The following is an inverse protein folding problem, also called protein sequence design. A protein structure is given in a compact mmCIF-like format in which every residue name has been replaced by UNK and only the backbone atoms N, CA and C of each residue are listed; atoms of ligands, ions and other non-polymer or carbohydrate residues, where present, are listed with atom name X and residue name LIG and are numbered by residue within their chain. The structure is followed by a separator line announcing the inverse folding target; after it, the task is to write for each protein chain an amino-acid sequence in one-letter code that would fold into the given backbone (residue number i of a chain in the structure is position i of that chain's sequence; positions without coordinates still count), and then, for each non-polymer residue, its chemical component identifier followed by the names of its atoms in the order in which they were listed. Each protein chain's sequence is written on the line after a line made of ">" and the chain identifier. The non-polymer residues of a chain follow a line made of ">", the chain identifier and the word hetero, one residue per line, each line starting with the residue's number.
data_IF_854864974614
#
_entry.id   IF_854864974614
#
_cell.length_a   1.000
_cell.length_b   1.000
_cell.length_c   1.000
_cell.angle_alpha   90.00
_cell.angle_beta   90.00
_cell.angle_gamma   90.00
#
_symmetry.space_group_name_H-M   'P 1'
#
loop_
_entity.id
_entity.type
_entity.pdbx_description
1 polymer ?
#
# COMPACT_ATOMS: atom_id res chain seq x y z
N UNK A 1 -8.78 -4.70 18.40
CA UNK A 1 -8.19 -4.92 17.23
C UNK A 1 -7.64 -4.16 16.38
N UNK A 2 -6.89 -4.49 15.68
CA UNK A 2 -5.68 -3.71 15.38
C UNK A 2 -5.71 -2.47 14.38
N UNK A 3 -5.33 -1.65 14.29
CA UNK A 3 -5.71 -0.15 13.37
C UNK A 3 -6.06 -0.75 12.19
N UNK A 4 -7.05 -0.25 11.60
CA UNK A 4 -7.17 -0.07 10.00
C UNK A 4 -6.96 0.92 9.07
N UNK A 5 -6.17 1.40 8.58
CA UNK A 5 -5.47 2.54 7.67
C UNK A 5 -6.16 2.75 6.64
N UNK A 6 -6.62 3.87 6.03
CA UNK A 6 -7.63 4.34 4.94
C UNK A 6 -6.80 5.18 4.31
N UNK A 7 -6.33 5.38 3.58
CA UNK A 7 -5.90 6.33 2.01
C UNK A 7 -5.90 5.97 0.46
N UNK A 8 -5.31 7.17 0.18
CA UNK A 8 -5.34 7.22 -1.26
C UNK A 8 -3.86 7.05 -1.80
N UNK A 9 -3.62 7.28 -3.25
CA UNK A 9 -2.73 7.41 -3.57
C UNK A 9 -2.15 8.68 -4.12
N UNK A 10 -1.30 9.34 -3.18
CA UNK A 10 -0.46 10.85 -3.32
C UNK A 10 -1.99 11.86 -3.07
N UNK A 11 -1.35 13.17 -2.58
CA UNK A 11 -2.14 14.10 -2.28
C UNK A 11 -2.31 15.24 -3.42
N UNK A 12 -1.01 15.22 -4.24
CA UNK A 12 -1.46 16.39 -4.99
C UNK A 12 -1.82 16.19 -6.54
N UNK A 13 -3.13 16.34 -6.86
CA UNK A 13 -3.90 15.98 -7.90
C UNK A 13 -5.14 17.39 -8.37
N UNK A 14 -4.80 17.83 -9.42
CA UNK A 14 -5.47 18.78 -9.53
C UNK A 14 -7.01 19.11 -9.78
N UNK A 15 -7.41 17.50 -10.29
CA UNK A 15 -9.11 17.28 -10.24
C UNK A 15 -9.41 17.19 -8.97
N UNK A 16 -8.79 16.95 -8.05
CA UNK A 16 -9.34 17.01 -6.28
C UNK A 16 -9.67 18.66 -5.69
N UNK A 17 -9.49 19.60 -6.39
CA UNK A 17 -9.40 21.25 -6.46
C UNK A 17 -10.91 21.36 -6.62
N UNK A 18 -11.21 21.91 -5.59
CA UNK A 18 -12.92 22.20 -5.60
C UNK A 18 -13.66 21.37 -5.30
N UNK A 19 -13.41 19.47 -5.22
CA UNK A 19 -14.09 19.21 -4.28
C UNK A 19 -13.92 17.93 -3.35
N UNK A 20 -12.50 17.51 -3.53
CA UNK A 20 -12.07 17.16 -1.98
C UNK A 20 -11.13 18.25 -1.38
N UNK A 21 -10.46 19.07 -1.76
CA UNK A 21 -10.04 20.08 -1.58
C UNK A 21 -10.79 21.17 -1.66
N UNK A 22 -11.10 22.41 -0.28
CA UNK A 22 -11.76 23.42 -0.42
C UNK A 22 -11.19 24.50 -1.50
N UNK A 23 -12.20 25.18 -2.53
CA UNK A 23 -11.67 26.27 -3.62
C UNK A 23 -10.84 27.35 -2.52
N UNK A 24 -9.99 27.48 -3.27
CA UNK A 24 -8.16 28.44 -2.69
C UNK A 24 -7.40 27.55 -1.83
N UNK A 25 -7.28 26.19 -1.68
CA UNK A 25 -7.17 25.87 -0.44
C UNK A 25 -5.67 26.06 -1.81
N UNK A 26 -4.54 26.45 -0.78
CA UNK A 26 -2.95 26.61 -1.09
C UNK A 26 -2.45 25.30 -1.30
N UNK A 27 -1.71 25.02 -2.54
CA UNK A 27 -1.29 23.51 -2.78
C UNK A 27 -0.27 23.08 -1.89
N UNK A 28 0.66 23.93 -0.73
CA UNK A 28 1.43 23.41 0.35
C UNK A 28 0.24 22.84 1.31
N UNK A 29 -1.00 23.20 1.30
CA UNK A 29 -1.88 22.81 2.08
C UNK A 29 -2.46 21.45 2.27
N UNK A 30 -2.62 20.98 1.22
CA UNK A 30 -3.31 19.80 0.66
C UNK A 30 -3.01 18.78 1.28
N UNK A 31 -1.66 18.34 1.69
CA UNK A 31 -1.39 17.31 2.56
C UNK A 31 -2.09 17.46 3.58
N UNK A 32 -1.96 18.61 4.54
CA UNK A 32 -2.38 19.00 5.77
C UNK A 32 -3.84 18.75 5.73
N UNK A 33 -4.62 19.20 4.71
CA UNK A 33 -6.33 18.52 4.61
C UNK A 33 -6.22 17.33 4.37
N UNK A 34 -5.64 16.70 3.44
CA UNK A 34 -5.89 14.94 3.13
C UNK A 34 -5.64 14.13 4.42
N UNK A 35 -4.70 14.46 4.86
CA UNK A 35 -4.00 14.38 6.19
C UNK A 35 -4.97 14.07 7.56
N UNK A 36 -6.11 15.36 7.47
CA UNK A 36 -6.72 15.47 8.86
C UNK A 36 -8.65 14.51 8.41
N UNK A 37 -8.70 13.98 7.13
CA UNK A 37 -10.07 13.41 6.15
C UNK A 37 -9.61 11.96 6.42
N UNK A 38 -8.41 11.30 6.33
CA UNK A 38 -7.53 10.04 6.09
C UNK A 38 -6.96 9.55 7.37
N UNK A 39 -6.63 8.49 7.20
CA UNK A 39 -5.34 7.91 8.51
C UNK A 39 -4.05 7.40 7.41
N UNK A 40 -3.91 7.63 6.42
CA UNK A 40 -2.95 7.28 6.20
C UNK A 40 -2.83 7.50 4.01
N UNK A 41 -1.60 7.78 3.24
CA UNK A 41 -1.22 7.94 2.14
C UNK A 41 -0.32 6.99 1.44
N UNK A 42 -0.62 6.88 0.32
CA UNK A 42 0.69 5.64 -0.32
C UNK A 42 1.18 7.08 -1.26
N UNK A 43 2.70 6.99 -1.42
CA UNK A 43 3.27 7.97 -2.07
C UNK A 43 3.84 7.22 -2.92
N UNK A 44 3.14 7.79 -4.35
CA UNK A 44 3.63 7.19 -5.23
C UNK A 44 4.93 8.36 -6.05
N UNK A 45 5.69 9.24 -5.62
CA UNK A 45 6.32 10.24 -5.80
C UNK A 45 7.60 9.54 -5.85
N UNK A 46 7.63 8.86 -4.70
CA UNK A 46 9.18 7.64 -4.80
C UNK A 46 9.50 6.82 -5.72
N UNK A 47 8.40 6.39 -6.42
CA UNK A 47 8.72 5.97 -7.35
C UNK A 47 8.98 6.08 -8.68
N UNK A 48 9.11 7.37 -8.96
CA UNK A 48 9.19 8.52 -10.10
C UNK A 48 10.80 8.77 -10.32
N UNK A 49 10.63 9.26 -8.50
CA UNK A 49 12.28 10.09 -8.52
C UNK A 49 12.71 9.96 -6.86
N UNK A 50 13.61 10.45 -6.73
CA UNK A 50 14.45 10.58 -5.65
C UNK A 50 14.08 11.79 -4.54
N UNK A 51 13.38 11.41 -3.49
CA UNK A 51 13.24 12.81 -2.43
C UNK A 51 14.39 12.76 -1.37
N UNK A 52 14.48 14.21 -0.70
CA UNK A 52 15.67 14.12 0.21
C UNK A 52 14.83 14.67 1.37
N UNK A 53 15.71 13.92 2.32
CA UNK A 53 15.69 14.30 3.81
C UNK A 53 14.62 15.01 4.44
N UNK A 54 14.49 16.46 3.95
CA UNK A 54 13.97 17.48 4.32
C UNK A 54 12.26 17.53 3.98
N UNK A 55 12.21 16.70 2.71
CA UNK A 55 10.74 16.09 2.16
C UNK A 55 10.13 15.57 3.34
N UNK A 56 10.56 14.20 3.67
CA UNK A 56 10.32 13.50 4.91
C UNK A 56 9.87 13.70 5.86
N UNK A 57 10.68 14.81 6.74
CA UNK A 57 10.66 15.81 7.63
C UNK A 57 9.42 16.83 7.70
N UNK A 58 9.31 16.95 6.68
CA UNK A 58 8.05 17.90 6.25
C UNK A 58 6.61 17.53 6.29
N UNK A 59 6.58 15.83 5.62
CA UNK A 59 5.73 15.60 5.23
C UNK A 59 5.27 14.81 6.83
N UNK A 60 6.36 14.78 7.71
CA UNK A 60 6.15 14.10 8.63
C UNK A 60 5.40 14.84 9.79
N UNK A 61 6.11 16.21 9.92
CA UNK A 61 5.39 17.36 10.56
C UNK A 61 4.36 18.07 10.34
N UNK A 62 3.89 18.15 9.18
CA UNK A 62 2.69 18.93 8.31
C UNK A 62 1.70 17.76 8.55
N UNK A 63 1.22 16.54 9.69
CA UNK A 63 0.92 15.70 9.51
C UNK A 63 0.06 15.18 11.53
N UNK A 64 -1.11 14.80 11.49
CA UNK A 64 -1.35 14.45 12.68
C UNK A 64 -0.46 13.13 12.81
N UNK A 65 -0.54 12.63 14.44
CA UNK A 65 0.79 12.09 15.05
C UNK A 65 -0.04 10.24 14.47
N UNK A 66 -0.52 10.34 14.30
CA UNK A 66 -1.46 8.69 14.28
C UNK A 66 -1.60 8.24 12.54
N UNK A 67 -0.83 9.41 11.65
CA UNK A 67 -1.21 9.25 10.38
C UNK A 67 0.36 8.43 9.54
N UNK A 68 -0.24 7.88 8.84
CA UNK A 68 1.09 6.86 8.07
C UNK A 68 0.74 6.79 6.78
N UNK A 69 2.11 7.34 6.25
CA UNK A 69 2.91 7.45 4.59
C UNK A 69 3.44 5.84 4.60
N UNK A 70 2.78 5.07 3.50
CA UNK A 70 3.60 4.08 2.93
C UNK A 70 4.13 4.33 1.27
N UNK A 71 5.24 4.27 1.45
CA UNK A 71 6.03 4.82 0.39
C UNK A 71 6.42 3.47 -0.66
N UNK A 72 6.28 3.90 -1.99
CA UNK A 72 6.62 3.04 -3.30
C UNK A 72 8.28 3.58 -3.71
N UNK A 73 8.90 2.05 -3.27
CA UNK A 73 10.22 1.71 -3.56
C UNK A 73 10.36 2.16 -5.66
N UNK A 74 11.16 2.89 -5.79
CA UNK A 74 11.74 3.01 -6.73
C UNK A 74 11.72 2.15 -8.06
N UNK A 75 10.79 2.58 -9.10
CA UNK A 75 11.16 1.92 -10.17
C UNK A 75 12.21 1.02 -10.78
N UNK A 76 13.39 2.01 -11.01
CA UNK A 76 14.43 1.30 -11.23
C UNK A 76 14.96 -0.12 -10.15
N UNK A 77 14.22 -0.19 -8.95
CA UNK A 77 14.58 -1.29 -7.90
C UNK A 77 13.83 -2.96 -8.78
N UNK A 78 12.61 -2.41 -9.44
CA UNK A 78 11.60 -3.59 -9.54
C UNK A 78 11.50 -3.75 -11.10
N UNK A 79 11.98 -2.80 -11.92
CA UNK A 79 11.79 -3.00 -13.34
C UNK A 79 13.10 -3.37 -14.57
N UNK A 80 14.09 -3.33 -13.29
CA UNK A 80 15.39 -4.38 -14.04
C UNK A 80 15.15 -5.41 -13.95
N UNK A 81 15.50 -6.08 -15.51
CA UNK A 81 15.76 -7.39 -15.74
C UNK A 81 16.20 -8.28 -14.69
N UNK A 82 17.63 -8.11 -14.47
CA UNK A 82 18.11 -8.86 -13.46
C UNK A 82 18.09 -7.79 -12.04
N UNK A 83 17.45 -9.09 -10.99
CA UNK A 83 17.19 -8.64 -9.31
C UNK A 83 18.53 -8.79 -8.63
N UNK A 84 19.29 -9.83 -9.19
CA UNK A 84 20.59 -9.50 -8.26
C UNK A 84 21.36 -8.36 -7.40
N UNK A 85 21.45 -7.62 -7.90
CA UNK A 85 21.73 -6.64 -7.82
C UNK A 85 21.02 -5.56 -6.82
N UNK A 86 19.42 -5.46 -7.00
CA UNK A 86 18.39 -5.35 -6.13
C UNK A 86 19.01 -4.31 -4.88
N UNK A 87 19.81 -5.18 -4.07
CA UNK A 87 20.90 -4.79 -2.74
C UNK A 87 20.76 -3.20 -2.77
N UNK A 88 21.54 -2.94 -3.83
CA UNK A 88 22.12 -1.12 -4.01
C UNK A 88 21.50 -0.49 -4.43
N UNK A 89 20.19 -0.66 -5.26
CA UNK A 89 19.08 0.02 -5.38
C UNK A 89 17.99 0.47 -3.93
N UNK A 90 17.84 -0.64 -3.64
CA UNK A 90 17.16 -0.76 -1.86
C UNK A 90 18.02 0.07 -1.30
N UNK A 91 19.46 -0.10 -0.46
CA UNK A 91 20.29 0.62 0.43
C UNK A 91 19.93 2.25 -0.24
N UNK A 92 19.96 2.42 -1.47
CA UNK A 92 20.07 3.89 -2.23
C UNK A 92 18.71 4.59 -1.57
N UNK A 93 17.78 3.75 -2.17
CA UNK A 93 15.87 4.28 -1.58
C UNK A 93 16.05 4.73 -0.10
N UNK A 94 16.77 3.99 0.90
CA UNK A 94 16.42 4.10 2.22
C UNK A 94 17.50 4.78 2.74
N UNK A 95 18.47 4.95 2.12
CA UNK A 95 19.21 6.51 2.32
C UNK A 95 18.77 7.94 2.27
N UNK A 96 18.37 7.92 0.95
CA UNK A 96 17.12 9.29 0.86
C UNK A 96 16.78 9.80 2.03
N UNK A 97 16.91 8.80 3.35
CA UNK A 97 16.10 9.55 4.32
C UNK A 97 14.78 9.53 4.69
N UNK A 98 14.32 7.99 4.08
CA UNK A 98 12.73 7.76 4.72
C UNK A 98 12.67 7.23 6.10
N UNK A 99 13.40 7.05 6.73
CA UNK A 99 13.39 6.98 7.96
C UNK A 99 12.84 7.94 8.97
N UNK A 100 13.03 9.39 8.29
CA UNK A 100 13.10 10.64 8.75
C UNK A 100 10.95 11.01 9.04
N UNK A 101 10.36 10.13 8.09
CA UNK A 101 8.88 9.63 8.71
C UNK A 101 8.83 9.18 10.05
N UNK A 102 9.84 8.89 11.01
CA UNK A 102 9.61 8.27 12.26
C UNK A 102 8.87 6.94 12.03
N UNK A 103 7.33 7.71 13.40
CA UNK A 103 6.67 6.71 13.59
C UNK A 103 5.27 6.59 12.74
N UNK A 104 5.81 7.75 11.88
CA UNK A 104 4.80 7.79 10.34
C UNK A 104 5.10 6.76 9.07
N UNK A 105 6.21 6.28 9.55
CA UNK A 105 6.65 5.55 8.38
C UNK A 105 5.84 4.07 8.35
N UNK A 106 5.23 3.69 7.37
CA UNK A 106 4.27 2.87 6.87
C UNK A 106 5.32 1.70 6.15
N UNK A 107 4.58 0.97 5.28
CA UNK A 107 4.68 0.01 4.18
C UNK A 107 5.82 0.28 3.44
N UNK A 108 6.54 -0.04 2.48
CA UNK A 108 7.42 0.24 1.79
C UNK A 108 7.08 -0.91 0.69
N UNK A 109 6.44 -0.01 -0.52
CA UNK A 109 5.71 -1.56 -1.43
C UNK A 109 6.85 -1.61 -2.80
N UNK A 110 6.93 -2.39 -3.01
CA UNK A 110 7.77 -2.85 -4.53
C UNK A 110 7.04 -3.19 -5.29
N UNK A 111 6.66 -2.92 -6.12
CA UNK A 111 5.92 -2.93 -7.61
C UNK A 111 6.68 -4.01 -8.60
N UNK A 112 6.28 -4.90 -8.83
CA UNK A 112 6.94 -5.40 -10.25
C UNK A 112 5.95 -4.89 -11.58
N UNK A 113 6.43 -4.60 -12.50
CA UNK A 113 5.93 -4.80 -13.66
C UNK A 113 4.83 -5.60 -14.33
N UNK A 114 4.15 -5.69 -15.03
CA UNK A 114 3.20 -7.09 -15.46
C UNK A 114 3.82 -7.81 -16.59
N UNK A 115 4.93 -7.28 -17.06
CA UNK A 115 5.88 -8.45 -17.43
C UNK A 115 6.60 -9.07 -16.95
N UNK A 116 7.02 -9.44 -15.87
CA UNK A 116 7.74 -9.88 -14.50
C UNK A 116 7.24 -11.30 -14.34
N UNK A 117 7.69 -12.44 -15.18
CA UNK A 117 6.51 -13.54 -14.63
C UNK A 117 7.55 -14.31 -12.80
N UNK A 118 6.92 -14.92 -12.64
CA UNK A 118 7.25 -15.38 -11.38
C UNK A 118 8.37 -16.46 -11.87
N UNK A 119 9.64 -16.37 -10.77
CA UNK A 119 10.71 -17.05 -10.95
C UNK A 119 11.43 -17.16 -9.47
N UNK A 120 11.30 -18.28 -9.15
CA UNK A 120 11.73 -18.22 -7.51
C UNK A 120 13.12 -17.80 -6.95
N UNK A 121 14.16 -18.60 -7.99
CA UNK A 121 15.56 -18.58 -7.88
C UNK A 121 16.04 -16.74 -8.40
N UNK A 122 15.18 -16.11 -9.31
CA UNK A 122 15.51 -15.31 -9.97
C UNK A 122 14.90 -13.89 -9.11
N UNK A 123 14.10 -14.67 -7.96
CA UNK A 123 13.22 -13.26 -7.13
C UNK A 123 13.95 -13.23 -5.90
N UNK A 124 14.86 -14.29 -5.68
CA UNK A 124 15.18 -14.63 -4.04
C UNK A 124 16.29 -13.66 -3.71
N UNK A 125 16.72 -13.58 -4.69
CA UNK A 125 18.26 -11.91 -3.97
C UNK A 125 17.61 -10.72 -3.95
N UNK A 126 16.42 -10.76 -4.49
CA UNK A 126 15.94 -9.19 -4.22
C UNK A 126 14.86 -9.16 -2.83
N UNK A 127 14.39 -10.66 -2.39
CA UNK A 127 13.43 -10.34 -1.11
C UNK A 127 14.78 -10.63 -0.34
N UNK A 128 15.91 -11.42 -0.40
CA UNK A 128 16.85 -11.04 0.80
C UNK A 128 17.57 -9.63 0.60
N UNK A 129 17.41 -8.69 0.05
CA UNK A 129 18.16 -7.66 -0.09
C UNK A 129 17.22 -6.38 0.55
N UNK A 130 16.32 -7.04 0.83
CA UNK A 130 15.59 -5.99 1.88
C UNK A 130 15.37 -6.43 3.35
N UNK A 131 15.61 -5.33 3.83
CA UNK A 131 16.22 -5.19 5.42
C UNK A 131 15.38 -5.32 6.08
N UNK A 132 15.01 -6.19 7.56
CA UNK A 132 14.03 -5.77 8.20
C UNK A 132 14.04 -4.09 8.86
N UNK A 133 15.20 -4.19 9.00
CA UNK A 133 15.53 -2.49 9.82
C UNK A 133 16.61 -1.57 9.53
N UNK A 134 16.06 -0.53 9.26
CA UNK A 134 17.53 0.63 9.01
C UNK A 134 16.70 1.80 9.84
N UNK A 135 18.39 2.18 9.75
CA UNK A 135 18.01 3.31 11.21
C UNK A 135 17.90 3.03 12.65
N UNK A 136 17.71 2.22 13.06
CA UNK A 136 16.93 1.71 13.99
C UNK A 136 15.51 1.16 14.37
N UNK A 137 15.12 1.20 12.83
CA UNK A 137 13.93 1.30 12.93
C UNK A 137 13.26 0.06 12.06
N UNK A 138 12.04 -0.57 12.86
CA UNK A 138 11.32 -1.51 12.01
C UNK A 138 11.51 -1.54 10.39
N UNK A 139 11.29 -2.19 9.54
CA UNK A 139 10.89 -1.68 8.01
C UNK A 139 9.58 -3.20 7.65
N UNK A 140 8.69 -2.61 7.24
CA UNK A 140 7.58 -3.25 6.63
C UNK A 140 7.83 -3.55 5.43
N UNK A 141 7.59 -4.50 4.47
CA UNK A 141 7.82 -4.79 2.81
C UNK A 141 6.70 -5.49 2.79
N UNK A 142 6.07 -4.85 1.31
CA UNK A 142 5.17 -5.38 0.82
C UNK A 142 5.25 -5.78 -0.76
N UNK A 143 5.12 -6.73 -1.95
CA UNK A 143 5.48 -6.83 -2.82
C UNK A 143 4.02 -7.00 -4.28
N UNK A 144 3.58 -6.04 -4.56
CA UNK A 144 2.83 -5.89 -5.64
C UNK A 144 3.27 -7.26 -6.87
N UNK A 145 2.70 -8.04 -6.88
CA UNK A 145 2.88 -8.69 -8.23
C UNK A 145 1.90 -8.52 -9.51
N UNK A 146 2.14 -8.66 -10.49
CA UNK A 146 1.06 -8.24 -11.75
C UNK A 146 1.00 -9.34 -12.95
N UNK A 147 2.06 -9.75 -13.00
CA UNK A 147 1.57 -11.30 -13.88
C UNK A 147 0.69 -12.46 -13.44
N UNK A 148 0.28 -13.01 -14.02
CA UNK A 148 -0.88 -14.30 -13.69
C UNK A 148 0.12 -15.28 -13.16
N UNK A 149 1.32 -15.65 -13.27
CA UNK A 149 1.98 -16.21 -12.99
C UNK A 149 2.87 -16.50 -11.49
N UNK A 150 1.91 -15.17 -10.91
CA UNK A 150 2.19 -15.31 -9.52
C UNK A 150 1.21 -15.64 -8.56
N UNK A 151 0.12 -16.41 -9.46
CA UNK A 151 -0.76 -17.45 -8.50
C UNK A 151 0.02 -18.64 -8.57
N UNK A 152 1.11 -18.88 -7.56
CA UNK A 152 1.55 -19.64 -7.37
C UNK A 152 2.03 -20.27 -6.09
N UNK A 153 1.64 -21.14 -5.26
CA UNK A 153 1.96 -21.45 -3.76
C UNK A 153 3.14 -21.35 -3.51
N UNK A 154 4.60 -21.47 -4.42
CA UNK A 154 5.93 -21.11 -4.00
C UNK A 154 5.84 -19.89 -3.98
N UNK A 155 5.25 -19.20 -4.79
CA UNK A 155 5.55 -17.59 -4.70
C UNK A 155 5.09 -17.10 -3.25
N UNK A 156 3.40 -18.08 -2.70
CA UNK A 156 3.42 -17.69 -1.34
C UNK A 156 4.41 -17.99 0.07
N UNK A 157 5.04 -19.42 -0.09
CA UNK A 157 5.99 -19.83 0.38
C UNK A 157 6.79 -18.63 0.61
N UNK A 158 7.53 -18.15 -0.47
CA UNK A 158 8.86 -17.55 -0.68
C UNK A 158 8.52 -16.30 0.07
N UNK A 159 7.31 -15.49 0.00
CA UNK A 159 6.94 -14.41 0.73
C UNK A 159 6.77 -14.57 2.52
N UNK A 160 6.53 -15.85 2.70
CA UNK A 160 6.26 -15.73 3.98
C UNK A 160 7.68 -16.43 4.42
N UNK A 161 8.51 -17.03 3.86
CA UNK A 161 9.96 -17.25 4.67
C UNK A 161 10.83 -15.80 4.16
N UNK A 162 10.52 -14.82 4.28
CA UNK A 162 11.00 -13.59 4.25
C UNK A 162 10.20 -12.33 4.67
N UNK A 163 8.83 -12.85 5.34
CA UNK A 163 8.34 -12.12 6.13
C UNK A 163 7.67 -10.68 5.16
N UNK A 164 7.46 -11.38 4.12
CA UNK A 164 7.27 -9.72 2.87
C UNK A 164 5.92 -9.91 2.73
N UNK A 165 5.21 -9.18 3.07
CA UNK A 165 3.39 -9.04 2.59
C UNK A 165 2.94 -9.12 1.21
N UNK A 166 2.65 -9.96 0.56
CA UNK A 166 1.96 -9.92 -0.86
C UNK A 166 0.88 -8.80 -0.65
N UNK A 167 0.85 -7.92 -1.59
CA UNK A 167 -0.46 -6.82 -2.19
C UNK A 167 -1.42 -7.25 -2.34
N UNK A 168 -2.34 -7.62 -1.79
CA UNK A 168 -4.02 -7.72 -2.16
C UNK A 168 -4.49 -6.60 -3.20
N UNK A 169 -4.54 -6.92 -4.53
CA UNK A 169 -5.16 -5.71 -5.56
C UNK A 169 -6.47 -5.93 -5.95
N UNK A 170 -7.56 -5.51 -5.54
CA UNK A 170 -8.32 -5.24 -6.38
C UNK A 170 -8.68 -4.38 -7.72
N UNK A 171 -9.01 -5.44 -8.85
CA UNK A 171 -8.40 -4.70 -10.31
C UNK A 171 -8.92 -5.56 -11.11
N UNK A 172 -9.36 -4.86 -12.19
CA UNK A 172 -9.71 -5.92 -13.64
C UNK A 172 -8.85 -6.19 -14.50
N UNK A 173 -7.51 -5.82 -14.33
CA UNK A 173 -6.06 -5.91 -15.10
C UNK A 173 -5.52 -6.97 -14.11
N UNK A 174 -5.80 -7.57 -13.00
CA UNK A 174 -4.66 -8.01 -12.33
C UNK A 174 -5.39 -9.01 -11.14
N UNK A 175 -4.76 -10.71 -11.68
CA UNK A 175 -5.07 -11.39 -10.76
C UNK A 175 -5.31 -11.06 -9.30
N UNK A 176 -6.20 -11.36 -8.44
CA UNK A 176 -6.35 -11.05 -7.25
C UNK A 176 -5.52 -11.94 -6.11
N UNK A 177 -4.68 -11.84 -5.59
CA UNK A 177 -4.66 -12.77 -4.30
C UNK A 177 -4.16 -12.38 -3.54
N UNK A 178 -5.47 -12.76 -2.43
CA UNK A 178 -5.46 -12.69 -0.91
C UNK A 178 -4.67 -13.83 0.00
N UNK A 179 -3.56 -14.30 -0.32
CA UNK A 179 -3.32 -14.72 0.81
C UNK A 179 -2.61 -14.09 1.48
N UNK A 180 -2.59 -14.09 2.84
CA UNK A 180 -1.49 -13.17 4.13
C UNK A 180 -0.47 -14.04 4.36
N UNK A 181 0.70 -13.04 4.00
CA UNK A 181 2.23 -13.82 4.01
C UNK A 181 3.21 -12.74 5.14
N UNK A 182 2.67 -11.58 5.59
CA UNK A 182 2.84 -11.08 6.87
C UNK A 182 2.17 -10.47 7.89
N UNK A 183 2.90 -10.16 9.05
CA UNK A 183 1.71 -9.66 10.17
C UNK A 183 1.04 -8.54 9.74
N UNK A 184 0.64 -8.44 9.02
CA UNK A 184 -0.18 -6.58 8.46
C UNK A 184 -0.51 -7.22 6.72
N UNK A 185 -1.91 -6.07 6.74
CA UNK A 185 -2.33 -6.31 5.70
C UNK A 185 -2.10 -5.22 4.86
N UNK A 186 -1.87 -5.23 3.29
CA UNK A 186 -1.83 -4.46 2.36
C UNK A 186 -2.91 -4.39 1.20
N UNK A 187 -3.48 -2.83 0.93
CA UNK A 187 -4.78 -3.67 -0.26
C UNK A 187 -4.74 -2.38 -0.98
N UNK A 188 -4.67 -2.79 -2.21
CA UNK A 188 -4.99 -1.73 -3.16
C UNK A 188 -6.66 -1.92 -3.95
N UNK A 189 -7.30 -0.85 -3.89
CA UNK A 189 -8.69 -1.13 -4.49
C UNK A 189 -8.82 -0.17 -5.48
N UNK A 190 -8.37 -0.57 -6.76
CA UNK A 190 -8.38 -0.01 -7.68
C UNK A 190 -9.58 -0.47 -9.15
N UNK A 191 -10.96 -0.20 -8.07
CA UNK A 191 -11.99 -0.02 -8.90
C UNK A 191 -13.19 1.22 -8.70
N UNK A 192 -11.87 2.25 -8.72
CA UNK A 192 -12.72 3.70 -8.09
C UNK A 192 -13.31 4.19 -9.50
N UNK A 193 -15.34 5.03 -9.20
CA UNK A 193 -15.66 4.96 -10.35
C UNK A 193 -16.65 6.41 -9.94
N UNK A 194 -16.54 7.52 -10.49
CA UNK A 194 -16.88 8.41 -10.52
C UNK A 194 -18.59 8.50 -10.76
N UNK A 195 -18.76 7.60 -11.67
CA UNK A 195 -20.62 7.66 -11.56
C UNK A 195 -21.09 7.04 -10.33
N UNK A 196 -20.41 6.15 -9.39
CA UNK A 196 -20.74 5.70 -8.06
C UNK A 196 -20.22 7.29 -7.08
N UNK A 197 -21.53 7.01 -6.07
CA UNK A 197 -21.77 8.13 -5.35
C UNK A 197 -20.92 8.72 -4.03
N UNK A 198 -20.42 7.01 -4.00
CA UNK A 198 -19.44 6.71 -2.91
C UNK A 198 -18.17 6.82 -3.71
N UNK A 199 -17.81 6.98 -4.83
CA UNK A 199 -16.89 6.69 -5.75
C UNK A 199 -16.17 5.56 -6.28
N UNK A 200 -17.30 4.42 -5.30
CA UNK A 200 -16.95 3.03 -5.25
C UNK A 200 -18.33 2.13 -5.19
N UNK A 201 -18.37 0.95 -5.88
CA UNK A 201 -19.55 -0.15 -5.96
C UNK A 201 -19.88 0.05 -4.16
N UNK A 202 -21.22 0.42 -3.57
CA UNK A 202 -21.21 0.52 -2.07
C UNK A 202 -21.39 -1.26 -1.48
N UNK A 203 -21.79 -2.29 -2.15
CA UNK A 203 -22.01 -3.36 -1.82
C UNK A 203 -20.43 -4.15 -1.66
N UNK A 204 -19.26 -3.78 -2.71
CA UNK A 204 -18.12 -3.92 -2.39
C UNK A 204 -17.89 -3.26 -1.31
N UNK A 205 -17.71 -2.41 -0.92
CA UNK A 205 -17.33 -1.34 0.02
C UNK A 205 -17.36 -1.88 1.46
N UNK A 206 -18.76 -2.52 1.84
CA UNK A 206 -19.73 -3.27 2.87
C UNK A 206 -18.84 -4.57 3.50
N UNK A 207 -18.53 -5.28 1.68
CA UNK A 207 -17.76 -6.61 1.72
C UNK A 207 -16.08 -6.38 1.81
N UNK A 208 -15.55 -5.54 1.48
CA UNK A 208 -14.24 -4.88 2.29
C UNK A 208 -13.81 -4.63 3.34
N UNK A 209 -14.85 -3.75 4.21
CA UNK A 209 -14.68 -3.89 5.11
C UNK A 209 -15.07 -4.51 6.32
N UNK A 210 -15.58 -5.37 5.88
CA UNK A 210 -16.32 -6.73 6.99
C UNK A 210 -14.87 -7.47 6.98
N UNK A 211 -14.33 -8.11 5.44
CA UNK A 211 -13.01 -8.67 5.87
C UNK A 211 -11.91 -7.63 6.58
N UNK A 212 -11.48 -6.58 6.69
CA UNK A 212 -10.55 -5.34 7.34
C UNK A 212 -10.51 -5.82 8.78
N UNK A 213 -12.32 -5.91 9.10
CA UNK A 213 -11.93 -6.23 10.12
C UNK A 213 -11.73 -7.54 10.71
N UNK A 214 -12.47 -8.75 10.32
CA UNK A 214 -11.94 -10.13 10.16
C UNK A 214 -9.73 -9.71 10.09
N UNK A 215 -9.54 -9.69 9.37
CA UNK A 215 -7.83 -9.43 9.64
C UNK A 215 -7.59 -8.85 10.91
N UNK A 216 -8.04 -7.24 11.08
CA UNK A 216 -7.43 -6.79 11.88
C UNK A 216 -7.60 -7.56 13.34
N UNK A 217 -8.93 -8.34 13.45
CA UNK A 217 -9.50 -9.36 14.44
C UNK A 217 -8.49 -11.01 14.60
N UNK A 218 -7.73 -10.96 13.95
CA UNK A 218 -7.04 -12.16 13.31
C UNK A 218 -7.60 -13.00 13.14
N UNK A 219 -8.72 -12.78 12.20
CA UNK A 219 -9.82 -13.92 11.63
C UNK A 219 -9.67 -13.93 10.02
N UNK A 220 -9.79 -15.55 9.61
CA UNK A 220 -9.89 -15.88 8.01
C UNK A 220 -10.45 -15.04 7.30
N UNK A 221 -10.50 -14.67 6.61
CA UNK A 221 -11.06 -14.39 5.42
C UNK A 221 -11.50 -15.75 4.32
N UNK A 222 -12.22 -16.07 3.85
CA UNK A 222 -12.83 -17.28 3.11
C UNK A 222 -13.39 -17.07 1.84
N UNK A 223 -13.87 -15.65 1.89
CA UNK A 223 -14.66 -15.41 0.45
C UNK A 223 -13.47 -14.55 -1.08
N UNK A 224 -12.23 -14.52 -0.62
CA UNK A 224 -11.46 -14.36 -1.54
C UNK A 224 -10.46 -15.55 -1.95
N UNK A 225 -10.02 -15.68 -3.31
CA UNK A 225 -9.04 -16.46 -3.82
C UNK A 225 -7.62 -16.56 -2.82
N UNK A 226 -7.40 -17.80 -2.70
CA UNK A 226 -5.61 -17.76 -2.34
C UNK A 226 -5.34 -19.04 -3.00
N UNK A 227 -4.08 -18.54 -3.08
CA UNK A 227 -3.12 -19.84 -3.86
C UNK A 227 -2.69 -20.84 -3.28
N UNK A 228 -2.46 -20.34 -1.70
CA UNK A 228 -2.44 -21.35 -1.14
C UNK A 228 -2.35 -21.47 0.05
N UNK A 229 -2.31 -22.71 0.86
CA UNK A 229 -3.41 -23.28 2.26
C UNK A 229 -3.27 -21.70 3.29
N UNK A 230 -4.46 -21.33 3.88
CA UNK A 230 -4.50 -20.08 4.57
C UNK A 230 -4.01 -20.89 6.26
N UNK A 231 -2.77 -19.60 6.74
CA UNK A 231 -2.03 -20.01 7.75
C UNK A 231 -2.89 -19.25 8.83
N UNK A 232 -2.96 -19.91 10.11
CA UNK A 232 -3.55 -19.22 11.53
C UNK A 232 -2.39 -17.65 11.21
N UNK A 233 -2.92 -16.47 10.65
CA UNK A 233 -2.76 -15.04 11.06
C UNK A 233 -2.55 -14.37 12.16
N UNK A 234 -1.78 -13.70 13.40
CA UNK A 234 -2.37 -12.96 14.44
C UNK A 234 -3.39 -11.76 13.95
N UNK A 235 -3.91 -11.08 14.82
CA UNK A 235 -4.43 -9.79 14.54
C UNK A 235 -3.57 -8.75 13.18
N UNK A 236 -4.02 -8.25 12.90
CA UNK A 236 -3.02 -7.53 11.78
C UNK A 236 -3.40 -6.37 11.38
N UNK A 237 -2.62 -4.88 11.39
CA UNK A 237 -2.76 -3.89 11.23
C UNK A 237 -3.01 -3.92 9.41
N UNK A 238 -4.05 -3.28 8.92
CA UNK A 238 -4.09 -2.83 7.93
C UNK A 238 -4.00 -1.67 7.31
N UNK A 239 -3.70 -1.53 5.92
CA UNK A 239 -3.27 -0.71 5.19
C UNK A 239 -4.18 -0.60 3.60
N UNK A 240 -5.09 0.25 3.51
CA UNK A 240 -6.38 0.26 2.42
C UNK A 240 -6.08 1.67 1.86
N UNK A 241 -5.89 1.58 0.28
CA UNK A 241 -5.32 2.75 -0.63
C UNK A 241 -6.09 2.58 -1.56
N UNK A 242 -6.79 3.48 -1.90
CA UNK A 242 -7.68 3.45 -3.10
C UNK A 242 -7.36 4.03 -3.92
N UNK A 243 -7.15 3.86 -5.01
CA UNK A 243 -5.91 4.07 -6.10
C UNK A 243 -6.07 3.70 -7.43
N UNK A 244 -5.73 4.05 -8.78
CA UNK A 244 -6.15 4.00 -10.06
C UNK A 244 -7.62 3.97 -10.09
N UNK A 245 -8.69 3.35 -11.22
CA UNK A 245 -9.43 3.71 -11.82
C UNK A 245 -9.67 4.75 -12.06
N UNK A 246 -11.01 5.30 -11.66
CA UNK A 246 -11.25 6.86 -11.51
C UNK A 246 -10.65 7.93 -10.37
N UNK A 247 -9.57 8.22 -10.66
CA UNK A 247 -8.80 8.66 -9.45
C UNK A 247 -9.37 10.03 -8.92
N UNK A 248 -10.42 10.48 -9.16
CA UNK A 248 -11.10 11.83 -8.89
C UNK A 248 -12.16 11.28 -8.03
N UNK A 249 -12.64 10.07 -7.61
CA UNK A 249 -13.12 9.05 -6.92
C UNK A 249 -12.74 8.84 -5.71
N UNK A 250 -11.29 8.83 -6.13
CA UNK A 250 -10.99 8.10 -4.84
C UNK A 250 -10.70 8.66 -3.50
N UNK A 251 -10.96 9.89 -3.64
CA UNK A 251 -11.21 10.37 -1.63
C UNK A 251 -12.75 9.55 -1.07
N UNK A 252 -13.32 10.13 -2.44
CA UNK A 252 -14.80 9.60 -1.76
C UNK A 252 -14.87 8.15 -1.08
N UNK A 253 -14.33 7.41 -2.15
CA UNK A 253 -14.35 6.14 -1.81
C UNK A 253 -13.66 6.01 -0.14
N UNK A 254 -12.59 6.56 -0.56
CA UNK A 254 -11.75 6.28 1.14
C UNK A 254 -12.58 7.17 2.32
N UNK A 255 -13.54 8.27 2.08
CA UNK A 255 -13.84 8.68 3.30
C UNK A 255 -15.12 7.48 3.59
N UNK A 256 -15.87 7.12 2.69
CA UNK A 256 -17.23 6.26 2.57
C UNK A 256 -16.93 4.69 3.38
N UNK A 257 -15.32 3.89 3.04
CA UNK A 257 -14.59 3.33 3.75
C UNK A 257 -14.20 3.61 5.48
N UNK A 258 -14.67 4.78 5.66
CA UNK A 258 -13.75 5.19 7.34
C UNK A 258 -14.83 5.35 7.53
N UNK A 259 -16.08 5.98 7.14
CA UNK A 259 -17.34 5.85 7.89
C UNK A 259 -17.98 4.27 8.12
N UNK A 260 -17.81 3.16 6.93
CA UNK A 260 -18.18 2.35 7.66
C UNK A 260 -17.42 1.15 8.37
N UNK A 261 -16.44 1.74 8.58
CA UNK A 261 -15.17 1.44 9.76
C UNK A 261 -15.11 1.40 11.00
N UNK A 262 -16.05 2.75 10.74
CA UNK A 262 -16.45 3.76 12.78
C UNK A 262 -18.04 3.16 12.87
N UNK A 263 -18.54 2.69 11.83
CA UNK A 263 -19.90 2.39 12.46
C UNK A 263 -20.64 1.20 13.06
N UNK A 264 -19.46 0.41 13.56
CA UNK A 264 -19.04 -0.72 14.26
C UNK A 264 -19.25 -1.03 16.21
#
# INVERSE_FOLDING_TARGET
>A
MQPIRVGIGGWTFAPWRGTFYPPGLPHNQELAHASRKLSAIEVNGTFYGSQKPESFRAWRDQTPDDFVFALKGPRFTTHRRDLSEASVSVQRFLATGVTELGEKLGPLLWQFPPTRVFDAVALRPFLEALPDRHDGRALRHVVEARHPSFADPDWIALLREFGVANAIVESDKHTLLADVTAPFIYARLERNADDQPEGYDSPALDGWAARFRLWAAGKPVKDLPQTAKPKKAPPADCFVFFISGEKVAAPRAAAAMIQRLAAS
#
